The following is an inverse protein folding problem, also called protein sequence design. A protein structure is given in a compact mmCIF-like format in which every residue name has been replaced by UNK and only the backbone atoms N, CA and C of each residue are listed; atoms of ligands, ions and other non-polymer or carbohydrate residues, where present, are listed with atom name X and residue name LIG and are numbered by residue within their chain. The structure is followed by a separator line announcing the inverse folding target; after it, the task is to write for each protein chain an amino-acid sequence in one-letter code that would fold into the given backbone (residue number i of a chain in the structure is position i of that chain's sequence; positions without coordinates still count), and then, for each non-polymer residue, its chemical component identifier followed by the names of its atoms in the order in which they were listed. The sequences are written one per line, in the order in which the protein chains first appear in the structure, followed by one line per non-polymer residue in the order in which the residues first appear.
data_IF_332428197746
#
_entry.id   IF_332428197746
#
_cell.length_a   1.000
_cell.length_b   1.000
_cell.length_c   1.000
_cell.angle_alpha   90.00
_cell.angle_beta   90.00
_cell.angle_gamma   90.00
#
_symmetry.space_group_name_H-M   'P 1'
#
loop_
_entity.id
_entity.type
_entity.pdbx_description
1 polymer ?
#
# COMPACT_ATOMS: atom_id res chain seq x y z
N UNK A 1 0.33 -0.73 -4.85
CA UNK A 1 1.58 -2.04 -4.53
C UNK A 1 3.19 -1.94 -5.30
N UNK A 2 3.43 -1.55 -6.06
CA UNK A 2 4.77 -1.39 -6.63
C UNK A 2 5.56 0.30 -5.65
N UNK A 3 4.59 1.33 -5.10
CA UNK A 3 5.13 2.03 -4.44
C UNK A 3 4.77 1.75 -2.63
N UNK A 4 4.13 0.98 -2.89
CA UNK A 4 4.32 0.57 -1.37
C UNK A 4 5.67 -0.78 -1.22
N UNK A 5 5.81 -1.34 -2.51
CA UNK A 5 7.07 -2.08 -2.04
C UNK A 5 8.54 -0.82 -2.40
N UNK A 6 8.55 0.35 -2.68
CA UNK A 6 9.50 1.32 -3.00
C UNK A 6 9.59 2.10 -1.19
N UNK A 7 8.13 2.20 -0.92
CA UNK A 7 8.12 2.74 0.61
C UNK A 7 8.51 1.73 0.94
N UNK A 8 8.33 0.48 1.52
CA UNK A 8 8.77 -0.61 2.37
C UNK A 8 10.72 -0.88 2.57
N UNK A 9 10.71 -0.58 0.96
CA UNK A 9 11.80 -1.27 1.04
C UNK A 9 13.21 0.15 1.48
N UNK A 10 12.83 1.56 0.79
CA UNK A 10 13.63 2.48 1.63
C UNK A 10 12.86 3.56 2.61
N UNK A 11 12.29 2.66 3.63
CA UNK A 11 11.51 3.00 4.95
C UNK A 11 12.11 3.80 5.56
N UNK A 12 13.50 3.64 5.76
CA UNK A 12 14.14 4.57 6.68
C UNK A 12 14.60 6.16 6.36
N UNK A 13 14.32 6.26 5.03
CA UNK A 13 13.86 7.91 4.59
C UNK A 13 13.27 8.38 4.49
N UNK A 14 11.77 8.03 4.75
CA UNK A 14 10.63 8.62 5.12
C UNK A 14 9.79 8.26 6.40
N UNK A 15 10.78 7.68 7.17
CA UNK A 15 10.10 7.56 8.95
C UNK A 15 10.98 7.35 9.83
N UNK A 16 10.96 7.94 11.06
CA UNK A 16 12.31 7.55 11.93
C UNK A 16 11.52 6.31 12.90
N UNK A 17 10.72 5.88 12.75
CA UNK A 17 10.40 4.63 13.45
C UNK A 17 10.46 3.44 12.41
N UNK A 18 11.18 2.18 12.79
CA UNK A 18 11.32 1.23 12.38
C UNK A 18 9.95 0.49 11.48
N UNK A 19 9.69 -0.02 10.18
CA UNK A 19 9.03 -0.98 9.58
C UNK A 19 8.09 -1.95 10.43
N UNK A 20 9.08 -2.64 10.90
CA UNK A 20 8.62 -3.82 12.03
C UNK A 20 7.66 -2.99 13.18
N UNK A 21 8.30 -2.02 13.96
CA UNK A 21 7.69 -1.28 14.59
C UNK A 21 6.21 -0.83 14.03
N UNK A 22 5.77 -0.07 13.14
CA UNK A 22 4.79 0.58 12.83
C UNK A 22 3.90 -0.32 12.41
N UNK A 23 4.02 -1.56 11.89
CA UNK A 23 3.62 -2.61 11.15
C UNK A 23 2.95 -3.41 12.16
N UNK A 24 3.52 -3.91 13.03
CA UNK A 24 2.93 -4.42 14.34
C UNK A 24 1.96 -3.49 15.07
N UNK A 25 2.14 -2.06 14.85
CA UNK A 25 1.31 -1.19 15.51
C UNK A 25 -0.18 -1.16 14.78
N UNK A 26 0.01 -1.43 13.68
CA UNK A 26 -1.37 -1.04 12.62
C UNK A 26 -1.74 -2.81 12.78
N UNK A 27 -0.71 -3.76 13.02
CA UNK A 27 -1.54 -4.90 12.88
C UNK A 27 -2.17 -4.89 14.30
N UNK A 28 -1.90 -4.45 15.58
CA UNK A 28 -2.48 -4.51 17.09
C UNK A 28 -3.84 -3.61 16.58
N UNK A 29 -3.98 -2.86 16.14
CA UNK A 29 -5.41 -1.75 15.84
C UNK A 29 -6.39 -2.89 14.99
N UNK A 30 -5.91 -3.79 13.98
CA UNK A 30 -6.54 -4.33 13.39
C UNK A 30 -7.44 -5.37 14.21
N UNK A 31 -6.29 -5.94 14.75
CA UNK A 31 -7.09 -7.08 15.98
C UNK A 31 -7.92 -6.88 17.28
N UNK A 32 -7.61 -5.22 17.48
CA UNK A 32 -8.41 -4.46 18.53
C UNK A 32 -9.65 -3.71 18.27
N UNK A 33 -10.07 -3.93 17.07
CA UNK A 33 -10.97 -2.93 16.24
C UNK A 33 -12.68 -3.72 16.30
N UNK A 34 -13.41 -4.07 17.41
CA UNK A 34 -14.48 -5.19 17.10
C UNK A 34 -15.26 -4.80 16.04
N UNK A 35 -15.18 -3.40 15.21
CA UNK A 35 -16.35 -2.98 14.55
C UNK A 35 -15.41 -2.82 12.96
N UNK A 36 -14.78 -3.53 12.63
CA UNK A 36 -14.12 -3.91 11.11
C UNK A 36 -15.15 -3.94 10.32
N UNK A 37 -15.38 -2.52 9.31
CA UNK A 37 -16.10 -3.29 8.28
C UNK A 37 -16.33 -4.50 8.03
N UNK A 38 -16.95 -5.99 7.32
CA UNK A 38 -17.16 -6.98 7.11
C UNK A 38 -16.01 -7.56 6.09
N UNK A 39 -15.60 -6.67 5.09
CA UNK A 39 -14.12 -7.17 3.83
C UNK A 39 -13.14 -7.12 4.89
N UNK A 40 -13.19 -6.16 5.41
CA UNK A 40 -11.65 -5.94 6.49
C UNK A 40 -11.22 -6.72 6.65
N UNK A 41 -12.40 -7.34 7.63
CA UNK A 41 -12.05 -8.39 9.31
C UNK A 41 -12.25 -9.31 8.31
N UNK A 42 -12.38 -10.09 7.17
CA UNK A 42 -12.27 -10.98 6.42
C UNK A 42 -10.78 -11.24 6.09
N UNK A 43 -10.48 -9.87 5.73
CA UNK A 43 -9.11 -10.11 5.11
C UNK A 43 -7.67 -9.83 6.25
N UNK A 44 -8.30 -9.09 7.60
CA UNK A 44 -7.13 -8.91 8.72
C UNK A 44 -6.37 -10.02 9.25
N UNK A 45 -6.81 -10.93 9.12
CA UNK A 45 -6.44 -12.39 9.51
C UNK A 45 -4.91 -12.12 8.87
N UNK A 46 -4.95 -12.52 7.73
CA UNK A 46 -4.66 -12.62 6.78
C UNK A 46 -3.41 -11.83 6.35
N UNK A 47 -3.62 -10.53 6.59
CA UNK A 47 -3.05 -9.21 6.87
C UNK A 47 -1.69 -9.49 7.52
N UNK A 48 -2.00 -9.82 8.91
CA UNK A 48 -1.12 -9.80 9.80
C UNK A 48 -0.81 -11.32 9.56
N UNK A 49 -1.10 -11.95 9.58
CA UNK A 49 -0.47 -13.73 9.78
C UNK A 49 0.92 -13.47 8.96
N UNK A 50 0.84 -13.28 7.49
CA UNK A 50 1.62 -12.88 6.30
C UNK A 50 2.54 -11.67 6.75
N UNK A 51 2.60 -10.93 7.23
CA UNK A 51 3.02 -9.48 7.36
C UNK A 51 2.78 -8.33 6.01
N UNK A 52 1.67 -8.38 5.15
CA UNK A 52 1.58 -8.17 4.16
C UNK A 52 2.82 -6.24 4.00
N UNK A 53 2.69 -5.46 5.14
CA UNK A 53 3.18 -4.01 5.19
C UNK A 53 4.65 -4.26 4.95
N UNK A 54 5.30 -5.21 5.93
CA UNK A 54 6.39 -5.67 6.38
C UNK A 54 7.30 -6.31 4.41
N UNK A 55 5.96 -7.28 4.21
CA UNK A 55 6.80 -8.33 3.20
C UNK A 55 6.73 -7.40 1.89
N UNK A 56 5.76 -6.09 1.57
CA UNK A 56 6.49 -5.41 0.47
C UNK A 56 8.05 -5.11 0.34
N UNK A 57 8.73 -4.94 1.50
CA UNK A 57 10.06 -5.15 0.89
C UNK A 57 10.76 -5.84 0.03
N UNK A 58 10.18 -6.99 0.01
CA UNK A 58 10.61 -7.87 -0.89
C UNK A 58 9.48 -7.76 -2.37
N UNK A 59 10.42 -7.64 -3.66
CA UNK A 59 9.70 -7.31 -4.78
C UNK A 59 8.48 -8.55 -5.16
N UNK A 60 9.41 -9.75 -4.70
CA UNK A 60 8.30 -10.98 -5.34
C UNK A 60 6.63 -10.65 -4.64
N UNK A 61 6.75 -10.04 -3.25
CA UNK A 61 5.72 -10.07 -2.86
C UNK A 61 4.64 -8.68 -3.65
N UNK A 62 4.82 -8.25 -4.62
CA UNK A 62 4.32 -7.58 -5.74
C UNK A 62 3.38 -8.83 -6.40
N UNK A 63 3.80 -10.06 -6.74
CA UNK A 63 3.23 -11.13 -7.55
C UNK A 63 2.00 -11.42 -6.43
N UNK A 64 2.17 -11.79 -5.48
CA UNK A 64 1.02 -12.24 -4.17
C UNK A 64 -0.11 -11.17 -4.68
N UNK A 65 0.39 -9.52 -4.08
CA UNK A 65 -0.64 -8.84 -4.56
C UNK A 65 -1.68 -8.72 -5.49
N UNK A 66 -0.67 -9.03 -6.73
CA UNK A 66 -1.33 -9.31 -8.22
C UNK A 66 -2.30 -10.05 -8.53
N UNK A 67 -2.35 -11.62 -7.52
CA UNK A 67 -2.85 -12.40 -7.32
C UNK A 67 -4.23 -12.76 -6.68
N UNK A 68 -3.97 -11.74 -5.46
CA UNK A 68 -5.49 -10.91 -4.59
C UNK A 68 -6.24 -9.59 -5.26
N UNK A 69 -5.67 -9.06 -6.30
CA UNK A 69 -6.00 -7.75 -7.13
C UNK A 69 -6.69 -9.08 -8.13
N UNK A 70 -6.56 -10.18 -9.02
CA UNK A 70 -7.15 -10.69 -10.01
C UNK A 70 -8.34 -11.14 -9.60
N UNK A 71 -8.02 -12.08 -8.53
CA UNK A 71 -9.51 -12.52 -7.84
C UNK A 71 -10.26 -11.50 -7.68
N UNK A 72 -10.73 -10.22 -7.85
CA UNK A 72 -11.60 -9.29 -7.61
C UNK A 72 -11.85 -8.84 -8.40
N UNK A 73 -11.53 -8.97 -9.50
CA UNK A 73 -11.65 -8.25 -10.97
C UNK A 73 -12.62 -9.08 -11.75
N UNK A 74 -13.42 -8.34 -12.61
CA UNK A 74 -14.19 -9.07 -13.49
C UNK A 74 -13.54 -9.72 -14.28
N UNK A 75 -12.15 -9.18 -14.83
CA UNK A 75 -10.88 -10.02 -16.40
C UNK A 75 -9.82 -9.92 -15.36
N UNK A 76 -9.73 -10.99 -14.42
CA UNK A 76 -8.80 -11.10 -14.36
C UNK A 76 -7.03 -11.58 -15.27
N UNK A 77 -7.28 -12.00 -16.27
CA UNK A 77 -6.40 -12.46 -17.29
C UNK A 77 -5.65 -10.68 -18.02
N UNK A 78 -6.15 -9.80 -18.31
CA UNK A 78 -5.55 -7.97 -17.77
C UNK A 78 -4.82 -7.93 -17.01
N UNK A 79 -4.18 -8.85 -15.84
CA UNK A 79 -3.11 -9.08 -15.45
C UNK A 79 -2.27 -10.10 -15.31
N UNK A 80 -2.50 -10.34 -16.82
CA UNK A 80 -1.45 -11.83 -16.96
C UNK A 80 -0.44 -10.69 -17.35
N UNK A 81 0.92 -11.64 -17.00
CA UNK A 81 2.32 -11.06 -17.61
C UNK A 81 3.19 -9.80 -16.47
N UNK A 82 1.68 -9.07 -15.77
CA UNK A 82 1.85 -7.73 -14.92
C UNK A 82 3.03 -7.49 -13.85
N UNK A 83 3.44 -8.86 -13.88
CA UNK A 83 4.90 -9.42 -12.73
C UNK A 83 5.77 -9.41 -13.57
N UNK A 84 6.07 -9.93 -14.74
CA UNK A 84 7.42 -9.58 -15.92
C UNK A 84 7.35 -8.25 -15.91
N UNK A 85 6.22 -7.53 -16.56
CA UNK A 85 6.70 -5.88 -16.99
C UNK A 85 6.64 -5.24 -15.84
N UNK A 86 6.12 -5.14 -14.67
CA UNK A 86 7.09 -4.59 -13.42
C UNK A 86 8.49 -4.56 -13.37
N UNK A 87 8.45 -5.79 -13.55
CA UNK A 87 10.05 -6.02 -13.15
C UNK A 87 10.89 -5.57 -14.30
N UNK A 88 10.63 -5.31 -15.75
CA UNK A 88 11.20 -4.72 -17.08
C UNK A 88 10.82 -3.18 -16.51
N UNK A 89 9.99 -2.40 -15.95
CA UNK A 89 9.79 -1.13 -15.28
C UNK A 89 10.19 -1.07 -13.61
N UNK A 90 11.23 -1.98 -13.34
CA UNK A 90 11.61 -1.77 -12.60
C UNK A 90 11.74 -0.29 -12.03
N UNK A 91 13.19 -0.19 -12.52
CA UNK A 91 13.91 1.30 -12.83
C UNK A 91 13.10 2.68 -12.49
N UNK A 92 12.41 2.54 -13.86
CA UNK A 92 11.75 3.80 -14.03
C UNK A 92 10.87 4.34 -13.62
N UNK A 93 9.89 3.00 -12.57
CA UNK A 93 8.90 3.13 -11.86
C UNK A 93 9.36 3.51 -10.33
N UNK A 94 10.52 3.25 -10.41
CA UNK A 94 11.39 3.57 -9.12
C UNK A 94 11.98 4.87 -8.81
N UNK A 95 12.34 5.46 -9.74
CA UNK A 95 12.53 6.78 -10.37
C UNK A 95 11.33 7.66 -9.77
N UNK A 96 10.49 7.18 -10.80
CA UNK A 96 8.75 7.81 -10.68
C UNK A 96 8.65 8.01 -9.05
N UNK A 97 8.73 6.68 -8.45
CA UNK A 97 8.83 6.96 -7.05
C UNK A 97 9.29 8.54 -6.20
N UNK A 98 10.79 8.41 -6.78
CA UNK A 98 11.43 9.40 -5.64
C UNK A 98 11.18 10.97 -5.80
N UNK A 99 10.18 10.84 -7.47
CA UNK A 99 10.22 12.44 -7.37
C UNK A 99 8.57 12.88 -7.14
N UNK A 100 7.69 11.55 -7.03
CA UNK A 100 6.48 11.81 -6.72
C UNK A 100 6.35 11.66 -5.57
N UNK A 101 6.84 10.94 -4.42
CA UNK A 101 6.02 10.74 -2.60
C UNK A 101 6.85 12.25 -1.99
N UNK A 102 7.91 12.90 -2.25
CA UNK A 102 7.91 14.11 -1.80
C UNK A 102 6.61 15.03 -1.59
N UNK A 103 6.16 14.80 -2.89
CA UNK A 103 5.28 15.82 -3.42
C UNK A 103 3.76 15.33 -2.65
N UNK A 104 3.35 13.95 -2.49
CA UNK A 104 2.47 13.34 -1.91
C UNK A 104 2.22 13.44 -0.59
N UNK A 105 3.69 13.73 0.22
CA UNK A 105 4.10 13.54 1.49
C UNK A 105 3.65 15.06 1.87
N UNK A 106 4.12 16.01 1.27
CA UNK A 106 3.64 17.59 1.44
C UNK A 106 2.41 17.25 0.97
N UNK A 107 1.54 16.92 0.25
CA UNK A 107 0.49 17.33 0.20
C UNK A 107 -0.92 16.85 1.23
N UNK A 108 -0.35 15.27 1.63
CA UNK A 108 -0.81 14.77 2.67
C UNK A 108 -1.03 15.67 4.48
N UNK A 109 0.65 16.34 4.77
CA UNK A 109 0.93 17.27 5.43
C UNK A 109 0.12 18.33 5.94
N UNK A 110 -0.26 19.58 4.43
CA UNK A 110 -1.23 20.44 3.91
C UNK A 110 -2.76 19.83 4.13
N UNK A 111 -3.27 19.38 4.38
CA UNK A 111 -4.46 18.54 4.38
C UNK A 111 -4.70 17.60 5.95
N UNK A 112 -3.57 17.81 6.91
CA UNK A 112 -3.89 17.76 7.90
C UNK A 112 -4.15 19.17 8.78
N UNK A 113 -3.00 19.65 8.16
CA UNK A 113 -3.17 21.27 8.93
C UNK A 113 -4.65 22.08 8.51
N UNK A 114 -5.24 22.18 7.17
CA UNK A 114 -6.03 22.37 7.03
C UNK A 114 -7.54 22.39 7.27
N UNK A 115 -7.92 21.02 8.33
CA UNK A 115 -8.84 20.93 9.07
C UNK A 115 -10.36 20.76 8.60
N UNK A 116 -10.74 21.12 7.37
CA UNK A 116 -11.69 21.21 6.43
C UNK A 116 -12.11 20.50 5.42
N UNK A 117 -11.63 19.22 5.52
CA UNK A 117 -12.53 18.15 3.82
C UNK A 117 -14.02 18.76 3.57
N UNK A 118 -13.87 19.41 2.70
CA UNK A 118 -14.99 20.20 1.80
C UNK A 118 -15.46 18.33 1.48
N UNK A 119 -16.64 18.26 1.31
CA UNK A 119 -16.47 16.76 0.12
C UNK A 119 -16.63 16.85 -1.20
N UNK A 120 -15.79 16.01 -1.83
CA UNK A 120 -15.75 16.33 -2.89
C UNK A 120 -17.14 15.90 -3.58
N UNK A 121 -17.84 16.89 -4.08
CA UNK A 121 -19.08 17.23 -4.56
C UNK A 121 -19.09 16.12 -5.94
N UNK A 122 -19.81 15.06 -5.98
CA UNK A 122 -20.24 14.18 -7.52
C UNK A 122 -20.92 15.33 -8.40
N UNK A 123 -20.04 15.17 -9.50
CA UNK A 123 -20.99 15.89 -10.08
C UNK A 123 -21.21 14.69 -11.42
N UNK A 124 -22.11 14.44 -11.91
CA UNK A 124 -22.90 14.12 -12.76
C UNK A 124 -23.13 12.80 -12.99
#
# INVERSE_FOLDING_TARGET
MFFDHCLARDWERYADVPLDVFSKKIYQLLEDEPALPERLAQVAPLIIKEDWLGAYRDFSMIGHGLDVISQRLSQPEGLHGAYDELTEMYMPLSADFQEFYPLLWQFAQSGLESGSAQPILSEN
#
